data_IF_545290747726
#
_entry.id   IF_545290747726
#
_cell.length_a   1.000
_cell.length_b   1.000
_cell.length_c   1.000
_cell.angle_alpha   90.00
_cell.angle_beta   90.00
_cell.angle_gamma   90.00
#
_symmetry.space_group_name_H-M   'P 1'
#
loop_
_entity.id
_entity.type
_entity.pdbx_description
1 polymer ?
#
# COMPACT_ATOMS: atom_id res chain seq x y z
N UNK A 1 31.46 10.15 -18.07
CA UNK A 1 30.86 9.56 -18.51
C UNK A 1 29.52 10.64 -19.29
N UNK A 2 28.62 11.13 -18.46
CA UNK A 2 27.24 11.53 -19.18
C UNK A 2 27.94 13.06 -20.32
N UNK A 3 29.06 13.30 -19.66
CA UNK A 3 29.59 14.63 -20.72
C UNK A 3 29.71 13.75 -22.60
N UNK A 4 30.48 12.49 -22.40
CA UNK A 4 30.79 11.89 -23.38
C UNK A 4 29.81 11.42 -24.32
N UNK A 5 28.44 10.64 -23.42
CA UNK A 5 27.16 10.44 -23.52
C UNK A 5 26.42 11.27 -24.98
N UNK A 6 26.69 12.62 -24.03
CA UNK A 6 25.91 14.06 -24.66
C UNK A 6 27.03 14.08 -25.99
N UNK A 7 27.88 13.96 -26.02
CA UNK A 7 29.29 13.70 -27.08
C UNK A 7 28.82 13.07 -28.26
N UNK A 8 28.27 12.13 -28.17
CA UNK A 8 27.94 10.95 -29.27
C UNK A 8 26.30 10.97 -29.44
N UNK A 9 25.87 12.12 -28.91
CA UNK A 9 24.58 12.38 -28.97
C UNK A 9 23.65 10.76 -28.59
N UNK A 10 23.91 10.38 -27.72
CA UNK A 10 23.07 8.83 -27.51
C UNK A 10 22.30 9.70 -26.99
N UNK A 11 20.87 9.58 -26.69
CA UNK A 11 19.81 9.44 -26.54
C UNK A 11 19.09 8.31 -25.26
N UNK A 12 19.15 8.96 -24.01
CA UNK A 12 18.59 7.82 -22.80
C UNK A 12 17.37 8.52 -22.25
N UNK A 13 16.83 7.68 -21.47
CA UNK A 13 15.78 7.93 -20.63
C UNK A 13 16.06 7.95 -19.37
N UNK A 14 16.06 8.36 -17.85
CA UNK A 14 16.33 8.08 -16.81
C UNK A 14 15.03 8.74 -16.28
N UNK A 15 14.55 7.87 -15.19
CA UNK A 15 13.75 8.13 -14.07
C UNK A 15 14.22 8.09 -12.55
N UNK A 16 13.89 9.09 -11.62
CA UNK A 16 14.08 9.36 -10.60
C UNK A 16 13.04 9.54 -10.13
N UNK A 17 12.88 9.13 -8.76
CA UNK A 17 11.56 9.70 -7.80
C UNK A 17 12.59 11.31 -7.15
N UNK A 18 13.64 11.56 -7.00
CA UNK A 18 13.98 13.12 -6.74
C UNK A 18 14.18 14.08 -8.12
N UNK A 19 13.74 15.41 -8.27
CA UNK A 19 14.08 16.05 -8.55
C UNK A 19 15.73 16.28 -8.82
N UNK A 20 15.96 16.71 -10.12
CA UNK A 20 17.66 16.70 -10.18
C UNK A 20 18.40 17.28 -9.69
N UNK A 21 17.84 18.48 -9.02
CA UNK A 21 18.65 19.84 -7.47
C UNK A 21 18.43 18.77 -6.54
N UNK A 22 17.48 17.85 -6.18
CA UNK A 22 17.62 17.00 -5.02
C UNK A 22 17.67 15.59 -4.93
N UNK A 23 18.85 15.42 -6.04
CA UNK A 23 19.15 13.83 -6.52
C UNK A 23 20.31 13.65 -5.14
N UNK A 24 20.42 12.22 -4.61
CA UNK A 24 21.74 12.33 -3.41
C UNK A 24 21.66 12.80 -2.05
N UNK A 25 20.34 13.67 -1.78
CA UNK A 25 20.73 13.87 -0.40
C UNK A 25 21.36 13.58 0.27
N UNK A 26 21.95 14.66 1.18
CA UNK A 26 22.67 14.24 2.38
C UNK A 26 24.29 12.87 1.98
N UNK A 27 23.67 12.37 0.42
CA UNK A 27 25.08 11.60 0.29
C UNK A 27 26.28 11.68 0.39
N UNK A 28 27.20 10.85 0.87
CA UNK A 28 29.05 10.79 0.90
C UNK A 28 29.19 11.15 -0.46
N UNK A 29 29.98 12.15 -0.27
CA UNK A 29 30.51 13.17 -1.69
C UNK A 29 29.91 13.44 -2.61
N UNK A 30 28.40 14.42 -1.87
CA UNK A 30 27.98 14.71 -3.23
C UNK A 30 27.99 16.14 -3.74
N UNK A 31 29.12 16.49 -3.56
CA UNK A 31 29.59 17.40 -4.34
C UNK A 31 30.46 16.49 -5.80
N UNK A 32 30.12 15.58 -5.52
CA UNK A 32 30.87 15.42 -7.00
C UNK A 32 29.88 15.02 -7.98
N UNK A 33 28.55 14.71 -7.38
CA UNK A 33 27.25 14.62 -8.52
C UNK A 33 26.85 16.08 -9.02
N UNK A 34 27.24 16.96 -8.18
CA UNK A 34 26.88 18.77 -8.84
C UNK A 34 27.38 18.64 -9.99
N UNK A 35 28.08 18.63 -10.90
CA UNK A 35 28.42 18.87 -12.29
C UNK A 35 27.48 17.76 -13.19
N UNK A 36 27.08 16.76 -12.47
CA UNK A 36 26.23 15.73 -13.18
C UNK A 36 24.65 16.57 -13.00
N UNK A 37 24.30 17.21 -12.06
CA UNK A 37 23.06 17.79 -11.72
C UNK A 37 23.09 19.11 -12.48
N UNK A 38 23.98 19.74 -12.63
CA UNK A 38 23.94 20.71 -13.56
C UNK A 38 23.92 20.74 -15.17
N UNK A 39 24.47 19.04 -15.61
CA UNK A 39 24.37 19.06 -16.39
C UNK A 39 23.30 18.66 -17.18
N UNK A 40 22.60 17.56 -16.20
CA UNK A 40 21.39 17.13 -16.51
C UNK A 40 19.82 18.18 -16.79
N UNK A 41 19.92 19.12 -16.21
CA UNK A 41 19.23 20.20 -16.09
C UNK A 41 19.66 21.11 -17.12
N UNK A 42 20.52 21.02 -17.23
CA UNK A 42 20.79 22.09 -18.90
C UNK A 42 20.70 21.80 -20.02
N UNK A 43 20.83 20.48 -20.50
CA UNK A 43 20.89 19.08 -21.69
C UNK A 43 19.27 18.24 -21.29
N UNK A 44 18.32 17.90 -20.40
CA UNK A 44 17.18 17.44 -20.68
C UNK A 44 15.93 17.59 -20.25
N UNK A 45 14.99 17.33 -21.20
CA UNK A 45 13.63 18.13 -20.29
C UNK A 45 13.63 17.11 -19.12
N UNK A 46 13.00 18.29 -17.60
CA UNK A 46 12.54 17.36 -16.87
C UNK A 46 11.22 17.41 -16.59
N UNK A 47 10.95 16.48 -17.16
CA UNK A 47 9.56 16.12 -17.05
C UNK A 47 9.42 15.27 -15.97
N UNK A 48 8.10 16.34 -15.28
CA UNK A 48 7.84 15.73 -13.99
C UNK A 48 6.71 14.55 -14.59
N UNK A 49 7.26 13.36 -14.30
CA UNK A 49 6.35 11.90 -14.65
C UNK A 49 5.17 11.74 -13.73
N UNK A 50 4.33 12.75 -13.45
CA UNK A 50 3.02 12.92 -12.62
C UNK A 50 2.72 11.51 -13.18
N UNK A 51 2.70 10.35 -12.19
CA UNK A 51 2.16 9.41 -11.63
C UNK A 51 0.81 9.91 -10.99
N UNK A 52 0.38 10.37 -11.25
CA UNK A 52 -0.65 11.66 -10.52
C UNK A 52 -0.74 12.68 -9.25
N UNK A 53 -0.06 14.02 -9.98
CA UNK A 53 -0.07 14.96 -9.19
C UNK A 53 -2.09 14.24 -8.03
N UNK A 54 -1.99 14.02 -6.69
CA UNK A 54 -2.66 13.93 -5.16
C UNK A 54 -4.56 13.91 -5.46
N UNK A 55 -4.48 13.54 -7.06
CA UNK A 55 -6.17 13.40 -7.15
C UNK A 55 -6.18 11.98 -6.11
N UNK A 56 -5.43 11.37 -5.84
CA UNK A 56 -5.54 10.23 -4.98
C UNK A 56 -5.78 10.11 -3.19
N UNK A 57 -5.05 11.28 -2.96
CA UNK A 57 -5.27 11.37 -1.85
C UNK A 57 -6.81 12.37 -1.60
N UNK A 58 -7.00 13.34 -3.05
CA UNK A 58 -8.48 13.78 -2.88
C UNK A 58 -9.51 13.28 -2.70
N UNK A 59 -9.72 12.14 -3.19
CA UNK A 59 -10.19 10.64 -3.56
C UNK A 59 -10.53 10.32 -1.96
N UNK A 60 -9.25 9.64 -1.62
CA UNK A 60 -9.27 8.96 -0.07
C UNK A 60 -9.90 9.68 1.04
N UNK A 61 -9.97 11.05 0.66
CA UNK A 61 -10.79 11.51 2.58
C UNK A 61 -12.15 11.80 2.04
N UNK A 62 -13.00 10.86 0.72
CA UNK A 62 -14.21 10.94 0.95
C UNK A 62 -14.61 9.69 1.72
N UNK A 63 -13.64 8.66 1.01
CA UNK A 63 -13.87 7.20 1.62
C UNK A 63 -13.78 7.24 2.90
N UNK A 64 -14.88 5.90 3.36
CA UNK A 64 -14.81 5.22 4.35
C UNK A 64 -14.10 4.44 4.30
N UNK A 65 -13.44 4.46 5.31
CA UNK A 65 -11.75 3.10 5.19
C UNK A 65 -12.51 2.00 5.97
N UNK A 66 -13.32 2.42 6.89
CA UNK A 66 -13.98 0.95 7.34
C UNK A 66 -15.66 0.70 7.55
N UNK A 67 -16.19 -0.56 6.27
CA UNK A 67 -17.57 -0.26 6.30
C UNK A 67 -18.39 -1.15 7.18
N UNK A 68 -19.41 -1.42 8.10
CA UNK A 68 -19.60 -2.14 8.46
C UNK A 68 -21.56 -2.00 8.39
N UNK A 69 -22.54 -2.73 8.90
CA UNK A 69 -22.08 -4.48 8.71
C UNK A 69 -21.86 -4.73 7.56
N UNK A 70 -21.52 -6.57 7.38
CA UNK A 70 -21.32 -6.72 5.89
C UNK A 70 -23.49 -6.65 5.25
N UNK A 71 -23.12 -6.22 4.23
CA UNK A 71 -24.14 -6.59 3.37
C UNK A 71 -23.87 -6.03 1.95
N UNK A 72 -25.20 -5.80 1.39
CA UNK A 72 -24.95 -5.79 -0.47
C UNK A 72 -24.81 -4.57 -0.37
N UNK A 73 -25.32 -3.48 -0.03
CA UNK A 73 -24.82 -2.00 0.42
C UNK A 73 -23.34 -1.78 0.56
N UNK A 74 -22.82 -2.46 1.18
CA UNK A 74 -21.45 -2.26 2.30
C UNK A 74 -20.06 -2.81 0.60
N UNK A 75 -21.03 -4.05 0.36
CA UNK A 75 -20.46 -5.10 -0.95
C UNK A 75 -20.34 -3.96 -2.36
N UNK A 76 -21.20 -3.44 -2.76
CA UNK A 76 -21.22 -2.33 -3.67
C UNK A 76 -20.51 -1.36 -3.60
N UNK A 77 -20.24 -0.19 -2.18
CA UNK A 77 -19.63 0.54 -1.80
C UNK A 77 -18.04 0.43 -1.60
N UNK A 78 -17.74 -1.06 -1.48
CA UNK A 78 -16.21 -1.59 -1.85
C UNK A 78 -16.12 -1.66 -3.39
N UNK A 79 -17.02 -1.60 -3.84
CA UNK A 79 -16.72 -1.77 -5.47
C UNK A 79 -16.41 -0.52 -6.41
N UNK A 80 -17.78 -0.07 -5.80
CA UNK A 80 -17.46 1.92 -6.01
C UNK A 80 -15.89 2.57 -5.67
N UNK A 81 -15.63 2.29 -4.47
CA UNK A 81 -14.13 2.85 -3.82
C UNK A 81 -13.38 1.86 -4.81
N UNK A 82 -13.06 0.53 -5.23
CA UNK A 82 -12.12 0.60 -6.15
C UNK A 82 -12.09 1.13 -7.41
N UNK A 83 -13.41 0.89 -8.20
CA UNK A 83 -13.34 1.71 -9.18
C UNK A 83 -12.87 3.33 -9.05
N UNK A 84 -13.10 4.19 -8.22
CA UNK A 84 -12.83 5.62 -7.92
C UNK A 84 -11.28 5.19 -7.45
N UNK A 85 -10.46 4.53 -7.24
CA UNK A 85 -9.60 4.38 -6.82
C UNK A 85 -8.49 4.16 -8.03
N UNK A 86 -8.41 3.32 -9.04
CA UNK A 86 -8.38 2.89 -9.79
C UNK A 86 -7.79 4.32 -11.03
N UNK A 87 -9.39 4.95 -10.96
CA UNK A 87 -9.67 5.43 -11.64
C UNK A 87 -10.27 5.58 -13.48
N UNK A 88 -8.81 5.77 -14.41
CA UNK A 88 -9.27 5.10 -15.73
C UNK A 88 -7.75 4.00 -15.96
N UNK A 89 -7.06 3.72 -14.80
CA UNK A 89 -6.39 2.53 -15.15
C UNK A 89 -7.37 1.28 -15.44
N UNK A 90 -6.86 0.13 -16.02
CA UNK A 90 -7.04 -1.08 -16.41
C UNK A 90 -7.60 -2.05 -15.83
N UNK A 91 -8.29 -2.67 -15.14
CA UNK A 91 -8.12 -3.79 -13.96
C UNK A 91 -7.21 -5.27 -14.50
N UNK A 92 -5.97 -5.80 -13.89
CA UNK A 92 -5.77 -6.66 -14.18
C UNK A 92 -6.88 -8.36 -14.77
N UNK A 93 -6.31 -8.13 -16.30
CA UNK A 93 -7.22 -9.81 -16.40
C UNK A 93 -6.53 -11.02 -15.49
N UNK A 94 -5.37 -10.75 -15.58
CA UNK A 94 -4.64 -12.03 -14.23
C UNK A 94 -4.81 -11.63 -12.84
N UNK A 95 -5.93 -12.03 -12.17
CA UNK A 95 -5.54 -11.69 -10.41
C UNK A 95 -4.81 -12.75 -9.71
N UNK A 96 -4.42 -13.70 -10.26
CA UNK A 96 -3.05 -14.57 -9.28
C UNK A 96 -1.63 -13.29 -9.61
N UNK A 97 -1.64 -13.51 -7.57
CA UNK A 97 -0.31 -12.61 -7.42
C UNK A 97 0.61 -13.60 -6.67
N UNK A 98 1.97 -13.50 -7.38
CA UNK A 98 2.68 -14.58 -6.87
C UNK A 98 3.48 -14.01 -5.77
N UNK A 99 3.21 -14.03 -4.45
CA UNK A 99 3.63 -13.76 -3.44
C UNK A 99 4.72 -14.46 -2.44
N UNK A 100 5.81 -14.06 -2.22
CA UNK A 100 6.90 -15.01 -1.68
C UNK A 100 7.49 -16.07 -2.90
N UNK A 101 7.19 -17.47 -2.56
CA UNK A 101 6.75 -18.74 -2.93
C UNK A 101 5.15 -19.15 -3.54
N UNK A 102 4.14 -18.20 -3.59
CA UNK A 102 2.97 -18.30 -3.24
C UNK A 102 2.12 -18.20 -4.00
N UNK A 103 1.34 -18.51 -4.59
CA UNK A 103 0.12 -17.94 -5.28
C UNK A 103 -0.71 -17.32 -4.70
N UNK A 104 -1.68 -16.01 -4.89
CA UNK A 104 -2.47 -15.97 -4.16
C UNK A 104 -3.78 -15.22 -5.14
N UNK A 105 -5.00 -14.88 -4.81
CA UNK A 105 -5.73 -14.67 -5.71
C UNK A 105 -6.47 -13.33 -5.47
N UNK A 106 -6.25 -11.93 -5.45
CA UNK A 106 -7.26 -11.23 -5.21
C UNK A 106 -8.69 -11.04 -6.22
N UNK A 107 -9.61 -10.50 -5.64
CA UNK A 107 -10.89 -10.28 -5.84
C UNK A 107 -10.47 -9.36 -7.15
N UNK A 108 -10.00 -7.94 -7.12
CA UNK A 108 -9.63 -7.09 -8.07
C UNK A 108 -8.45 -6.90 -7.71
N UNK A 109 -7.85 -6.35 -8.77
CA UNK A 109 -6.17 -5.86 -9.03
C UNK A 109 -5.62 -4.71 -10.16
N UNK A 110 -5.08 -3.63 -9.88
CA UNK A 110 -5.00 -2.49 -10.72
C UNK A 110 -3.27 -2.42 -9.97
N UNK A 111 -2.70 -1.19 -10.93
CA UNK A 111 -1.35 -0.75 -10.35
C UNK A 111 -1.51 -0.29 -9.27
N UNK A 112 -0.75 -0.84 -8.02
CA UNK A 112 -0.96 -0.02 -6.74
C UNK A 112 -1.71 -0.33 -6.10
N UNK A 113 -3.08 -0.51 -6.40
CA UNK A 113 -4.40 -1.28 -5.81
C UNK A 113 -4.32 -2.49 -5.91
N UNK A 114 -4.87 -2.93 -4.41
CA UNK A 114 -5.32 -4.46 -4.78
C UNK A 114 -6.46 -5.04 -3.71
N UNK A 115 -7.47 -5.84 -3.83
CA UNK A 115 -8.28 -6.45 -2.99
C UNK A 115 -8.96 -7.67 -2.75
N UNK A 116 -8.49 -8.15 -1.75
CA UNK A 116 -8.48 -9.49 -1.12
C UNK A 116 -9.55 -9.63 -0.08
N UNK A 117 -10.45 -10.77 -0.09
CA UNK A 117 -11.49 -11.41 0.55
C UNK A 117 -10.60 -11.68 2.10
N UNK A 118 -11.19 -11.53 3.54
CA UNK A 118 -10.54 -12.16 4.64
C UNK A 118 -10.09 -13.43 4.41
N UNK A 119 -10.63 -14.26 3.71
CA UNK A 119 -10.53 -15.68 3.66
C UNK A 119 -8.97 -16.27 3.17
N UNK A 120 -8.88 -15.29 2.30
CA UNK A 120 -7.39 -15.57 1.06
C UNK A 120 -6.57 -14.78 1.80
N UNK A 121 -6.48 -13.96 3.01
CA UNK A 121 -5.76 -13.37 3.71
C UNK A 121 -5.22 -13.65 4.99
N UNK A 122 -6.00 -14.49 5.81
CA UNK A 122 -6.31 -15.02 7.20
C UNK A 122 -6.62 -16.18 7.47
N UNK A 123 -7.28 -16.72 6.73
CA UNK A 123 -7.55 -18.44 6.73
C UNK A 123 -6.95 -19.43 6.06
N UNK A 124 -6.02 -18.94 5.43
CA UNK A 124 -5.21 -19.75 4.61
C UNK A 124 -3.27 -19.57 5.33
N UNK A 125 -2.44 -20.40 4.93
CA UNK A 125 -0.89 -20.69 5.25
C UNK A 125 -0.54 -19.42 4.73
N UNK A 126 -0.49 -18.29 5.48
CA UNK A 126 0.02 -17.04 5.27
C UNK A 126 1.63 -16.60 6.82
N UNK A 127 2.27 -16.13 6.12
CA UNK A 127 3.50 -15.40 7.10
C UNK A 127 3.11 -13.85 7.07
N UNK A 128 4.12 -13.03 7.92
CA UNK A 128 4.25 -12.01 7.91
C UNK A 128 5.35 -11.30 6.78
N UNK A 129 5.91 -12.43 6.44
CA UNK A 129 6.42 -11.74 4.92
C UNK A 129 5.47 -11.75 3.83
N UNK A 130 4.60 -12.48 4.01
CA UNK A 130 3.74 -12.30 2.83
C UNK A 130 2.89 -11.28 2.83
N UNK A 131 2.69 -10.41 4.33
CA UNK A 131 1.87 -8.94 4.45
C UNK A 131 2.91 -8.16 3.95
N UNK A 132 4.01 -8.10 4.13
CA UNK A 132 5.66 -6.93 3.93
C UNK A 132 5.34 -7.13 2.80
N UNK A 133 5.55 -7.87 1.60
CA UNK A 133 5.81 -8.21 0.24
C UNK A 133 4.60 -7.26 -0.36
N UNK A 134 3.11 -7.31 0.14
CA UNK A 134 1.74 -7.08 -0.33
C UNK A 134 1.56 -5.55 0.52
N UNK A 135 2.84 -5.34 1.42
CA UNK A 135 2.92 -4.00 1.88
C UNK A 135 3.95 -2.98 0.95
N UNK A 136 4.55 -3.87 0.08
CA UNK A 136 6.11 -3.10 -0.81
C UNK A 136 5.24 -3.08 -1.87
N UNK A 137 4.09 -3.42 -2.70
CA UNK A 137 3.74 -4.16 -3.90
C UNK A 137 2.93 -2.89 -3.82
N UNK A 138 1.78 -3.17 -2.91
CA UNK A 138 0.42 -2.16 -3.18
C UNK A 138 0.37 -0.44 -1.95
N UNK A 139 0.36 0.39 -2.68
CA UNK A 139 -0.36 1.57 -1.97
C UNK A 139 -1.38 1.34 -1.06
N UNK A 140 -2.37 0.66 -2.03
CA UNK A 140 -4.04 1.16 -0.80
C UNK A 140 -4.29 -0.38 -0.77
N UNK A 141 -4.70 -1.47 -0.26
CA UNK A 141 -5.09 -2.67 0.10
C UNK A 141 -6.74 -2.56 0.40
N UNK A 142 -7.55 -3.54 -0.11
CA UNK A 142 -8.26 -3.80 0.36
C UNK A 142 -8.92 -4.66 1.20
N UNK A 143 -9.55 -5.05 1.87
CA UNK A 143 -10.21 -6.23 2.69
C UNK A 143 -11.50 -6.41 2.78
N UNK A 144 -12.57 -7.49 2.00
CA UNK A 144 -14.02 -7.69 2.29
C UNK A 144 -13.77 -8.52 3.26
N UNK A 145 -15.24 -8.78 4.33
CA UNK A 145 -15.66 -9.84 4.44
C UNK A 145 -14.99 -10.30 5.90
N UNK A 146 -14.61 -8.99 6.10
CA UNK A 146 -13.98 -9.50 7.81
C UNK A 146 -15.04 -9.62 8.99
N UNK A 147 -14.49 -11.09 9.21
CA UNK A 147 -15.97 -11.64 10.02
C UNK A 147 -16.02 -11.36 11.73
N UNK A 148 -16.93 -11.53 12.92
CA UNK A 148 -16.37 -11.50 14.04
C UNK A 148 -15.68 -12.87 13.95
N UNK A 149 -14.60 -12.70 14.86
CA UNK A 149 -13.93 -13.50 15.17
C UNK A 149 -13.64 -14.22 16.48
N UNK A 150 -14.41 -15.39 16.86
CA UNK A 150 -14.60 -16.06 18.22
C UNK A 150 -13.52 -16.41 18.62
N UNK A 151 -13.42 -17.00 19.89
CA UNK A 151 -12.10 -17.78 20.17
C UNK A 151 -11.40 -18.74 19.62
N UNK A 152 -12.19 -19.67 18.87
CA UNK A 152 -11.85 -20.56 17.62
C UNK A 152 -10.96 -20.40 16.12
N UNK A 153 -11.35 -18.90 16.23
CA UNK A 153 -10.19 -18.10 14.63
C UNK A 153 -9.13 -17.65 15.16
N UNK A 154 -8.62 -18.24 16.67
CA UNK A 154 -7.27 -17.23 17.27
C UNK A 154 -6.40 -17.09 16.33
N UNK A 155 -6.17 -18.45 15.19
CA UNK A 155 -5.14 -17.81 14.46
C UNK A 155 -4.92 -17.27 13.32
N UNK A 156 -6.43 -16.77 12.67
CA UNK A 156 -6.98 -15.92 12.09
C UNK A 156 -6.91 -14.35 12.59
N UNK A 157 -6.95 -14.61 13.62
CA UNK A 157 -6.66 -13.00 14.49
C UNK A 157 -5.86 -12.72 14.57
N UNK A 158 -4.46 -13.82 14.79
CA UNK A 158 -2.84 -13.57 14.84
C UNK A 158 -2.79 -12.95 13.54
N UNK A 159 -2.96 -13.62 12.62
CA UNK A 159 -2.61 -12.97 11.44
C UNK A 159 -3.26 -11.98 10.60
N UNK A 160 -4.30 -11.85 11.16
CA UNK A 160 -4.77 -10.54 10.72
C UNK A 160 -4.35 -9.46 11.70
N UNK A 161 -4.01 -9.50 12.97
CA UNK A 161 -2.79 -8.42 13.80
C UNK A 161 -1.99 -8.14 13.28
N UNK A 162 -1.22 -9.46 12.16
CA UNK A 162 0.26 -9.44 11.62
C UNK A 162 0.23 -8.53 10.25
N UNK A 163 -1.17 -8.75 9.23
CA UNK A 163 -1.91 -7.93 8.49
C UNK A 163 -2.16 -6.56 9.04
N UNK A 164 -2.41 -5.51 9.58
CA UNK A 164 -2.82 -4.39 9.87
C UNK A 164 -0.96 -3.98 10.59
N UNK A 165 -0.48 -4.44 11.30
CA UNK A 165 0.30 -4.21 12.15
C UNK A 165 1.58 -4.00 10.76
N UNK A 166 1.39 -4.60 9.59
CA UNK A 166 2.50 -4.64 8.42
C UNK A 166 2.10 -3.33 7.57
N UNK A 167 0.83 -3.22 7.08
CA UNK A 167 0.02 -2.24 6.60
C UNK A 167 0.25 -0.81 7.74
N UNK A 168 -0.30 -1.02 8.48
CA UNK A 168 -0.04 0.17 9.43
C UNK A 168 1.38 0.53 9.57
N UNK A 169 2.67 -0.06 9.44
CA UNK A 169 4.32 0.47 9.84
C UNK A 169 4.37 1.03 8.62
N UNK A 170 3.58 0.70 6.90
CA UNK A 170 4.52 0.69 5.73
C UNK A 170 3.33 1.94 5.45
N UNK A 171 2.32 2.45 6.20
CA UNK A 171 1.61 3.28 5.94
C UNK A 171 1.04 3.44 4.95
N UNK A 172 -0.07 1.81 4.64
CA UNK A 172 -0.32 1.62 3.45
C UNK A 172 -2.02 2.07 4.01
N UNK A 173 -2.88 2.78 2.79
CA UNK A 173 -3.95 2.88 2.71
C UNK A 173 -4.60 1.48 2.73
N UNK A 174 -5.40 1.37 4.12
CA UNK A 174 -6.38 0.56 4.35
C UNK A 174 -7.87 1.06 4.19
N UNK A 175 -8.22 0.00 3.04
CA UNK A 175 -10.40 0.12 3.01
C UNK A 175 -10.91 -1.21 3.27
N UNK A 176 -11.49 -1.56 4.42
CA UNK A 176 -12.32 -2.77 5.09
C UNK A 176 -13.89 -2.75 4.91
N UNK A 177 -14.38 -4.00 4.76
CA UNK A 177 -15.52 -4.00 5.33
C UNK A 177 -15.66 -5.68 5.96
N UNK A 178 -16.66 -5.15 7.12
CA UNK A 178 -16.70 -5.83 8.49
C UNK A 178 -17.75 -5.94 8.49
N UNK A 179 -18.03 -7.74 9.75
CA UNK A 179 -19.19 -7.99 10.15
C UNK A 179 -19.79 -7.32 11.04
N UNK A 180 -19.01 -6.49 12.27
CA UNK A 180 -18.92 -5.93 13.57
C UNK A 180 -18.24 -4.15 13.38
N UNK A 181 -18.63 -3.79 14.04
CA UNK A 181 -16.93 -2.36 14.74
C UNK A 181 -16.02 -3.29 15.26
N UNK A 182 -14.28 -2.50 14.56
CA UNK A 182 -13.53 -2.81 15.30
C UNK A 182 -12.98 -3.29 16.86
N UNK A 183 -13.44 -2.67 17.82
CA UNK A 183 -13.52 -3.15 18.77
C UNK A 183 -14.34 -4.95 19.74
N UNK A 184 -15.26 -4.95 18.52
CA UNK A 184 -16.10 -6.03 18.64
C UNK A 184 -15.66 -7.45 17.59
N UNK A 185 -14.85 -6.90 16.73
CA UNK A 185 -14.04 -7.86 16.08
C UNK A 185 -13.85 -9.27 16.36
N UNK A 186 -13.22 -8.93 17.99
CA UNK A 186 -12.24 -10.19 19.06
C UNK A 186 -11.89 -9.69 19.87
N UNK A 187 -13.14 -10.48 21.02
CA UNK A 187 -13.03 -9.22 21.95
C UNK A 187 -12.63 -10.51 23.41
N UNK A 188 -12.90 -11.85 22.65
CA UNK A 188 -12.04 -13.37 23.32
C UNK A 188 -11.02 -14.20 22.94
N UNK A 189 -10.29 -14.80 23.93
CA UNK A 189 -9.49 -15.39 23.30
C UNK A 189 -8.00 -15.25 23.70
N UNK A 190 -7.00 -16.03 23.22
CA UNK A 190 -5.59 -15.80 23.94
C UNK A 190 -4.72 -14.57 23.55
N UNK A 191 -5.40 -14.11 22.27
CA UNK A 191 -4.70 -12.62 21.76
C UNK A 191 -5.33 -11.90 21.97
N UNK A 192 -6.35 -11.42 22.93
CA UNK A 192 -7.20 -10.36 22.83
C UNK A 192 -6.42 -8.84 23.58
N UNK A 193 -5.37 -9.34 24.06
CA UNK A 193 -4.79 -7.87 24.55
C UNK A 193 -3.63 -7.33 23.13
N UNK A 194 -3.55 -7.82 22.50
CA UNK A 194 -2.53 -7.58 20.96
C UNK A 194 -3.40 -7.29 20.62
N UNK A 195 -5.10 -8.05 20.25
CA UNK A 195 -6.10 -7.40 19.21
C UNK A 195 -6.30 -5.88 19.41
N UNK A 196 -6.42 -5.68 20.98
CA UNK A 196 -6.80 -4.17 21.48
C UNK A 196 -5.68 -3.39 20.98
N UNK A 197 -4.48 -3.69 20.18
CA UNK A 197 -3.54 -2.76 20.12
C UNK A 197 -3.89 -2.22 18.27
N UNK A 198 -4.44 -3.71 17.74
CA UNK A 198 -4.40 -3.60 16.44
C UNK A 198 -6.44 -2.82 16.28
N UNK A 199 -7.24 -2.72 17.42
CA UNK A 199 -8.27 -1.96 16.99
C UNK A 199 -7.74 -0.54 16.57
N UNK A 200 -6.60 0.43 17.93
CA UNK A 200 -6.57 1.31 18.00
C UNK A 200 -5.64 1.80 16.36
N UNK A 201 -5.08 0.99 15.70
CA UNK A 201 -4.59 0.88 15.08
C UNK A 201 -5.58 1.07 13.65
N UNK A 202 -6.47 0.41 13.69
CA UNK A 202 -7.73 0.18 12.84
C UNK A 202 -7.88 1.78 13.15
N UNK A 203 -8.07 2.32 14.14
CA UNK A 203 -9.04 3.63 14.29
C UNK A 203 -8.29 4.88 13.66
N UNK A 204 -7.22 4.69 13.96
CA UNK A 204 -6.13 5.93 13.49
C UNK A 204 -5.75 5.77 12.20
N UNK A 205 -5.82 4.10 11.37
CA UNK A 205 -5.83 3.96 9.58
C UNK A 205 -6.95 5.08 9.21
N UNK A 206 -8.35 5.04 9.69
CA UNK A 206 -9.32 5.80 9.40
C UNK A 206 -9.06 7.45 9.41
N UNK A 207 -7.96 8.08 10.54
CA UNK A 207 -8.08 9.63 10.59
C UNK A 207 -7.43 10.04 9.40
N UNK A 208 -7.77 11.27 9.08
CA UNK A 208 -7.30 11.87 8.38
C UNK A 208 -5.79 12.55 7.70
N UNK A 209 -5.32 12.09 9.12
CA UNK A 209 -3.37 12.47 9.11
C UNK A 209 -2.87 11.39 8.47
N UNK A 210 -3.60 10.09 8.76
CA UNK A 210 -3.07 9.06 8.20
C UNK A 210 -3.05 8.97 7.04
N UNK A 211 -4.32 9.09 6.38
CA UNK A 211 -4.77 9.32 4.87
C UNK A 211 -3.66 9.76 4.08
N UNK A 212 -3.84 11.08 4.80
CA UNK A 212 -2.75 12.14 4.21
C UNK A 212 -1.20 12.12 4.02
N UNK A 213 -0.45 10.70 5.22
CA UNK A 213 0.37 11.19 5.27
C UNK A 213 1.28 10.11 4.09
N UNK A 214 2.12 10.51 4.30
CA UNK A 214 3.13 9.83 2.83
C UNK A 214 3.38 8.38 2.85
N UNK A 215 3.74 7.81 2.59
CA UNK A 215 4.06 6.28 2.25
C UNK A 215 5.27 5.68 3.21
N UNK A 216 5.89 5.05 4.31
CA UNK A 216 6.77 4.58 4.36
C UNK A 216 7.53 3.42 3.83
N UNK A 217 8.49 3.95 2.74
CA UNK A 217 9.24 3.23 2.22
C UNK A 217 10.21 2.48 3.48
N UNK A 218 9.92 1.21 4.20
CA UNK A 218 10.91 0.74 5.41
C UNK A 218 12.55 -0.12 4.34
N UNK A 219 13.76 0.58 4.17
CA UNK A 219 14.39 0.07 3.31
C UNK A 219 14.95 -1.53 4.34
N UNK A 220 14.55 -2.60 4.25
CA UNK A 220 14.94 -3.62 4.18
C UNK A 220 16.27 -3.95 4.20
N UNK A 221 17.01 -3.45 4.44
CA UNK A 221 18.54 -3.32 3.21
C UNK A 221 19.55 -3.16 4.62
N UNK A 222 18.99 -3.39 6.09
CA UNK A 222 20.04 -3.06 7.40
C UNK A 222 19.86 -4.56 7.81
N UNK A 223 20.47 -5.67 7.57
CA UNK A 223 20.92 -6.55 8.73
C UNK A 223 21.77 -7.32 7.25
#
# INVERSE_FOLDING_TARGET
LLKALFIDRVQFIMTSNYRPDQLYPNGLHRDRLLPAIELLEQKLDVLNVDAGSDYRQIQMTRIQAYLTPLNEATHQQMDDYFHELIGKQIEATNRILKIESREIRALHLAEGVVWFDFQTLCVGPRSQNDYLEIANTFHTVMVSEVPYMPPRLTNEARRFIWLIDVLYDHRVKLIMSAEVPPDQLYTEGQVVSEFARTVSRLMEMQSREYIEAPRRLINAQLT
#
